data_IF_502060099744
#
_entry.id   IF_502060099744
#
_cell.length_a   1.000
_cell.length_b   1.000
_cell.length_c   1.000
_cell.angle_alpha   90.00
_cell.angle_beta   90.00
_cell.angle_gamma   90.00
#
_symmetry.space_group_name_H-M   'P 1'
#
loop_
_entity.id
_entity.type
_entity.pdbx_description
1 polymer ?
#
# COMPACT_ATOMS: atom_id res chain seq x y z
N UNK A 1 13.12 18.33 4.83
CA UNK A 1 12.33 17.91 3.40
C UNK A 1 12.72 18.89 2.72
N UNK A 2 13.57 18.73 1.82
CA UNK A 2 13.69 19.82 0.48
C UNK A 2 12.44 19.89 -0.21
N UNK A 3 11.80 21.06 -0.16
CA UNK A 3 10.58 21.84 -1.17
C UNK A 3 11.14 22.41 -2.65
N UNK A 4 11.40 21.93 -3.94
CA UNK A 4 11.62 22.57 -4.94
C UNK A 4 11.14 23.80 -5.29
N UNK A 5 12.10 25.08 -4.63
CA UNK A 5 11.01 26.05 -4.34
C UNK A 5 10.91 26.94 -5.92
N UNK A 6 11.49 26.58 -7.11
CA UNK A 6 11.17 27.14 -7.99
C UNK A 6 9.77 26.24 -8.95
N UNK A 7 9.43 24.73 -8.69
CA UNK A 7 8.37 24.06 -9.17
C UNK A 7 7.13 24.30 -8.13
N UNK A 8 7.16 24.91 -6.61
CA UNK A 8 6.43 24.95 -6.09
C UNK A 8 5.79 26.82 -5.93
N UNK A 9 6.18 27.21 -6.67
CA UNK A 9 5.70 28.40 -7.40
C UNK A 9 6.33 29.60 -6.39
N UNK A 10 7.47 29.39 -5.87
CA UNK A 10 7.73 30.18 -4.90
C UNK A 10 6.94 30.54 -3.65
N UNK A 11 6.03 29.59 -3.69
CA UNK A 11 5.37 29.81 -1.85
C UNK A 11 3.55 30.26 -2.86
N UNK A 12 3.66 30.84 -3.51
CA UNK A 12 2.48 31.69 -4.14
C UNK A 12 1.91 30.98 -5.20
N UNK A 13 2.35 29.81 -5.48
CA UNK A 13 1.42 28.62 -6.60
C UNK A 13 0.26 27.81 -6.06
N UNK A 14 -0.18 27.91 -4.89
CA UNK A 14 -1.27 27.58 -4.04
C UNK A 14 -1.44 25.88 -4.12
N UNK A 15 0.04 25.43 -4.21
CA UNK A 15 0.19 24.14 -4.13
C UNK A 15 -0.11 23.40 -3.15
N UNK A 16 -0.91 22.80 -2.67
CA UNK A 16 -0.95 22.28 -1.76
C UNK A 16 -0.14 20.81 -1.26
N UNK A 17 1.16 20.52 -0.31
CA UNK A 17 1.65 19.32 -0.08
C UNK A 17 1.00 19.09 1.31
N UNK A 18 0.48 17.78 1.15
CA UNK A 18 -0.40 16.97 2.65
C UNK A 18 0.76 15.43 2.63
N UNK A 19 0.98 15.26 4.14
CA UNK A 19 1.93 14.17 4.20
C UNK A 19 0.98 13.52 4.89
N UNK A 20 0.77 12.32 5.33
CA UNK A 20 -0.18 11.29 5.94
C UNK A 20 0.11 10.01 6.03
N UNK A 21 0.08 9.48 7.47
CA UNK A 21 0.05 7.87 7.68
C UNK A 21 -2.02 7.31 7.64
N UNK A 22 -1.59 6.34 7.22
CA UNK A 22 -3.10 5.82 6.79
C UNK A 22 -3.61 5.73 7.87
N UNK A 23 -4.94 5.88 8.21
CA UNK A 23 -6.01 5.62 9.12
C UNK A 23 -6.11 4.08 9.45
N UNK A 24 -5.96 3.43 10.65
CA UNK A 24 -6.36 2.65 11.40
C UNK A 24 -7.55 2.39 11.84
N UNK A 25 -7.35 1.50 12.96
CA UNK A 25 -8.65 1.30 13.78
C UNK A 25 -9.95 0.67 13.27
N UNK A 26 -10.65 0.31 14.07
CA UNK A 26 -11.88 -0.64 14.11
C UNK A 26 -12.91 -0.17 12.85
N UNK A 27 -13.25 1.18 13.23
CA UNK A 27 -14.05 1.88 12.25
C UNK A 27 -13.99 2.26 10.79
N UNK A 28 -12.61 2.14 10.76
CA UNK A 28 -11.48 2.54 9.08
C UNK A 28 -11.52 0.93 8.68
N UNK A 29 -11.53 -0.16 9.32
CA UNK A 29 -11.61 -1.21 8.55
C UNK A 29 -13.22 -1.93 8.49
N UNK A 30 -13.84 -1.53 9.09
CA UNK A 30 -15.31 -1.91 8.85
C UNK A 30 -15.89 -1.06 8.00
N UNK A 31 -15.21 0.16 7.23
CA UNK A 31 -15.57 1.13 6.32
C UNK A 31 -14.85 0.39 4.86
N UNK A 32 -13.52 -0.03 4.84
CA UNK A 32 -13.43 -0.42 3.80
C UNK A 32 -13.97 -1.85 3.58
N UNK A 33 -14.04 -2.74 4.99
CA UNK A 33 -14.52 -4.17 4.57
C UNK A 33 -16.24 -4.16 3.74
N UNK A 34 -16.97 -2.58 3.72
CA UNK A 34 -18.35 -2.76 3.53
C UNK A 34 -17.65 -2.47 1.55
N UNK A 35 -16.72 -1.68 1.66
CA UNK A 35 -16.67 -1.49 -0.28
C UNK A 35 -15.84 -3.05 -0.45
N UNK A 36 -15.70 -3.81 -0.34
CA UNK A 36 -15.53 -5.12 -0.64
C UNK A 36 -16.50 -5.92 -0.89
N UNK A 37 -17.77 -6.01 0.41
CA UNK A 37 -19.07 -6.16 0.58
C UNK A 37 -19.50 -6.33 -1.21
N UNK A 38 -19.77 -4.47 -0.87
CA UNK A 38 -20.56 -4.20 -1.86
C UNK A 38 -20.13 -3.96 -3.62
N UNK A 39 -18.86 -5.19 -4.19
CA UNK A 39 -17.78 -5.33 -4.67
C UNK A 39 -17.58 -4.07 -6.24
N UNK A 40 -17.10 -3.40 -4.80
CA UNK A 40 -16.69 -1.80 -5.98
C UNK A 40 -14.75 -1.97 -6.07
N UNK A 41 -14.08 -2.84 -5.04
CA UNK A 41 -12.77 -2.97 -5.78
C UNK A 41 -12.70 -4.57 -5.43
N UNK A 42 -11.62 -5.11 -6.02
CA UNK A 42 -10.66 -6.40 -6.15
C UNK A 42 -9.23 -6.28 -5.46
N UNK A 43 -9.71 -6.58 -4.54
CA UNK A 43 -7.88 -6.88 -3.67
C UNK A 43 -7.28 -7.98 -4.09
N UNK A 44 -7.86 -8.74 -4.27
CA UNK A 44 -7.23 -10.03 -4.59
C UNK A 44 -6.45 -10.04 -5.89
N UNK A 45 -6.08 -9.34 -6.85
CA UNK A 45 -5.53 -8.90 -8.11
C UNK A 45 -4.22 -8.10 -7.29
N UNK A 46 -4.13 -7.66 -6.15
CA UNK A 46 -2.84 -7.49 -5.78
C UNK A 46 -1.92 -8.65 -5.14
N UNK A 47 -2.30 -9.56 -4.51
CA UNK A 47 -1.70 -10.45 -4.23
C UNK A 47 -1.33 -11.57 -5.65
N UNK A 48 0.19 -11.54 -5.78
CA UNK A 48 1.27 -12.01 -6.77
C UNK A 48 1.72 -13.39 -6.62
N UNK A 49 1.86 -13.20 -5.19
CA UNK A 49 2.83 -14.32 -4.86
C UNK A 49 2.09 -15.47 -3.59
N UNK A 50 2.33 -16.29 -3.21
CA UNK A 50 1.22 -17.24 -2.34
C UNK A 50 2.79 -18.10 -1.63
N UNK A 51 2.76 -18.16 -0.34
CA UNK A 51 3.59 -18.94 0.54
C UNK A 51 2.96 -19.65 1.51
N UNK A 52 3.10 -21.04 1.84
CA UNK A 52 2.91 -21.61 3.22
C UNK A 52 3.47 -20.94 4.33
N UNK A 53 3.55 -20.99 5.26
CA UNK A 53 4.12 -20.35 6.91
C UNK A 53 5.59 -20.41 6.87
N UNK A 54 6.04 -21.90 6.44
CA UNK A 54 7.11 -21.87 6.44
C UNK A 54 8.39 -21.08 6.07
N UNK A 55 7.41 -20.99 4.10
CA UNK A 55 8.35 -20.06 3.58
C UNK A 55 7.96 -18.25 3.81
N UNK A 56 7.82 -18.08 5.59
CA UNK A 56 7.62 -16.65 5.45
C UNK A 56 8.97 -15.79 5.19
N UNK A 57 10.37 -16.45 5.28
CA UNK A 57 11.56 -15.75 5.21
C UNK A 57 11.96 -15.64 3.81
N UNK A 58 11.65 -16.44 2.94
CA UNK A 58 11.33 -16.39 1.43
C UNK A 58 10.26 -15.25 1.22
N UNK A 59 8.89 -15.01 1.38
CA UNK A 59 7.94 -14.19 1.27
C UNK A 59 8.52 -12.70 1.18
N UNK A 60 9.37 -12.46 2.76
CA UNK A 60 10.02 -11.56 3.16
C UNK A 60 11.43 -11.04 2.13
N UNK A 61 12.03 -11.95 1.79
CA UNK A 61 12.89 -11.92 0.63
C UNK A 61 12.64 -11.24 -0.45
N UNK A 62 11.87 -11.63 -1.26
CA UNK A 62 10.94 -11.21 -2.37
C UNK A 62 10.26 -9.70 -2.39
N UNK A 63 9.44 -9.53 -1.32
CA UNK A 63 9.73 -8.24 -1.05
C UNK A 63 10.50 -7.38 -0.86
N UNK A 64 11.41 -7.47 -0.20
CA UNK A 64 12.76 -6.82 0.14
C UNK A 64 13.57 -6.23 -1.45
N UNK A 65 13.92 -7.39 -2.38
CA UNK A 65 14.80 -7.44 -3.02
C UNK A 65 13.70 -7.31 -4.39
N UNK A 66 12.65 -6.90 -4.50
CA UNK A 66 11.71 -6.92 -5.30
C UNK A 66 11.77 -7.78 -6.71
N UNK A 67 11.76 -9.06 -6.17
CA UNK A 67 12.34 -10.33 -7.13
C UNK A 67 10.81 -10.38 -7.41
N UNK A 68 11.25 -11.41 -9.06
CA UNK A 68 9.60 -11.93 -9.95
C UNK A 68 8.43 -11.06 -10.07
N UNK A 69 8.94 -10.15 -9.82
CA UNK A 69 7.45 -8.80 -10.29
C UNK A 69 6.88 -8.75 -8.92
N UNK A 70 7.24 -8.74 -7.90
CA UNK A 70 6.35 -9.17 -6.76
C UNK A 70 6.03 -7.66 -6.73
N UNK A 71 4.73 -7.85 -6.85
CA UNK A 71 3.48 -6.63 -5.61
C UNK A 71 3.26 -6.45 -4.24
N UNK A 72 2.31 -7.91 -4.18
CA UNK A 72 2.46 -8.47 -3.00
C UNK A 72 2.27 -9.85 -2.42
N UNK A 73 3.37 -10.37 -1.65
CA UNK A 73 3.72 -11.77 -1.15
C UNK A 73 1.98 -12.09 -0.19
N UNK A 74 0.98 -13.33 -0.27
CA UNK A 74 -0.04 -13.71 1.24
C UNK A 74 1.22 -14.95 1.63
N UNK A 75 0.74 -14.73 2.86
CA UNK A 75 1.18 -16.05 3.72
C UNK A 75 -0.33 -16.88 3.82
N UNK A 76 -0.24 -18.16 3.53
CA UNK A 76 -1.18 -19.43 4.14
C UNK A 76 -0.73 -20.27 5.50
N UNK A 77 -1.53 -19.79 6.40
CA UNK A 77 -1.43 -20.27 7.90
C UNK A 77 -2.33 -21.54 7.95
#
# INVERSE_FOLDING_TARGET
VHIPRVEWGVGMAEKTITTGLCPGGRLRMERLLRVLEMKRVDPTLMTTHTFPFDEMERAFEIMDKKLDGVLKPLIVF
#
